data_IF_307886384538
#
_entry.id   IF_307886384538
#
_cell.length_a   1.000
_cell.length_b   1.000
_cell.length_c   1.000
_cell.angle_alpha   90.00
_cell.angle_beta   90.00
_cell.angle_gamma   90.00
#
_symmetry.space_group_name_H-M   'P 1'
#
loop_
_entity.id
_entity.type
_entity.pdbx_description
1 polymer ?
#
# COMPACT_ATOMS: atom_id res chain seq x y z
N UNK A 1 2.06 -15.89 15.06
CA UNK A 1 0.52 -14.88 15.40
C UNK A 1 -0.20 -14.19 13.87
N UNK A 2 -0.97 -13.72 13.77
CA UNK A 2 -1.81 -12.76 12.57
C UNK A 2 -1.14 -11.93 12.77
N UNK A 3 -1.26 -11.58 11.14
CA UNK A 3 0.20 -10.11 10.94
C UNK A 3 -1.09 -9.44 9.96
N UNK A 4 -0.87 -8.00 10.40
CA UNK A 4 -1.86 -7.06 9.22
C UNK A 4 -0.15 -5.83 8.99
N UNK A 5 -0.32 -6.59 7.53
CA UNK A 5 0.44 -5.61 6.80
C UNK A 5 -0.18 -3.95 6.89
N UNK A 6 0.61 -3.20 6.85
CA UNK A 6 0.35 -1.72 6.61
C UNK A 6 1.12 -1.07 5.96
N UNK A 7 0.97 -0.15 4.64
CA UNK A 7 1.65 0.35 3.50
C UNK A 7 1.58 1.61 3.75
N UNK A 8 3.03 2.01 4.09
CA UNK A 8 3.96 2.94 4.17
C UNK A 8 4.13 3.72 3.16
N UNK A 9 3.74 5.04 2.50
CA UNK A 9 3.62 5.88 1.22
C UNK A 9 4.52 6.47 1.70
N UNK A 10 5.62 7.13 1.06
CA UNK A 10 6.15 8.34 0.99
C UNK A 10 5.74 9.74 1.69
N UNK A 11 4.37 9.88 1.40
CA UNK A 11 3.84 11.10 1.89
C UNK A 11 3.23 10.72 3.16
N UNK A 12 3.47 9.49 4.09
CA UNK A 12 3.11 9.62 5.18
C UNK A 12 2.43 8.73 5.94
N UNK A 13 1.28 8.95 4.59
CA UNK A 13 0.52 8.16 5.15
C UNK A 13 0.48 6.09 5.00
N UNK A 14 -0.72 5.46 5.61
CA UNK A 14 -0.81 4.13 6.20
C UNK A 14 -1.85 3.83 5.35
N UNK A 15 -1.97 2.61 4.62
CA UNK A 15 -2.51 2.02 4.14
C UNK A 15 -2.57 0.64 4.77
N UNK A 16 -4.20 0.00 5.12
CA UNK A 16 -4.02 -1.39 5.22
C UNK A 16 -4.02 -2.25 3.99
N UNK A 17 -2.83 -3.43 4.18
CA UNK A 17 -2.70 -3.78 3.33
C UNK A 17 -3.15 -5.57 3.37
N UNK A 18 -2.36 -6.73 3.15
CA UNK A 18 -2.90 -8.01 3.18
C UNK A 18 -2.96 -8.32 4.86
N UNK A 19 -3.80 -9.12 5.13
CA UNK A 19 -3.46 -9.40 6.24
C UNK A 19 -3.49 -11.35 5.86
N UNK A 20 -2.20 -11.79 6.91
CA UNK A 20 -1.76 -12.99 6.67
C UNK A 20 -2.27 -13.37 8.13
N UNK A 21 -2.58 -14.77 7.91
CA UNK A 21 -3.71 -15.41 9.26
C UNK A 21 -2.48 -16.44 9.47
N UNK A 22 -2.39 -16.56 11.25
CA UNK A 22 -1.28 -17.74 11.20
C UNK A 22 -1.33 -18.77 10.86
N UNK A 23 -0.42 -19.72 11.16
CA UNK A 23 -0.26 -21.46 10.46
C UNK A 23 -1.76 -22.20 11.29
N UNK A 24 -1.34 -21.63 13.03
CA UNK A 24 -2.24 -22.64 13.13
C UNK A 24 -3.90 -22.57 13.37
N UNK A 25 -4.01 -20.85 12.72
CA UNK A 25 -5.47 -21.05 12.22
C UNK A 25 -5.86 -21.21 11.17
N UNK A 26 -4.61 -21.38 10.28
CA UNK A 26 -5.07 -22.52 8.77
C UNK A 26 -4.83 -23.64 8.90
N UNK A 27 -3.93 -24.13 9.40
CA UNK A 27 -4.06 -25.52 9.37
C UNK A 27 -5.10 -26.60 10.38
N UNK A 28 -5.75 -25.23 10.94
CA UNK A 28 -7.20 -26.00 11.36
C UNK A 28 -7.56 -25.52 10.41
N UNK A 29 -7.99 -25.18 9.23
CA UNK A 29 -9.08 -24.61 8.37
C UNK A 29 -9.83 -23.69 8.84
N UNK A 30 -9.69 -22.98 9.83
CA UNK A 30 -10.06 -21.98 10.61
C UNK A 30 -10.29 -20.60 9.69
N UNK A 31 -11.04 -19.85 9.30
CA UNK A 31 -11.62 -18.59 8.70
C UNK A 31 -11.20 -17.52 9.75
N UNK A 32 -11.29 -17.89 10.88
CA UNK A 32 -10.89 -16.66 11.83
C UNK A 32 -9.71 -15.92 12.42
N UNK A 33 -10.12 -14.95 12.37
CA UNK A 33 -8.72 -14.10 12.94
C UNK A 33 -8.61 -14.32 14.53
N UNK A 34 -7.14 -14.45 15.09
CA UNK A 34 -7.11 -13.79 16.22
C UNK A 34 -6.96 -12.04 16.59
N UNK A 35 -8.06 -12.34 17.87
CA UNK A 35 -8.26 -11.01 18.60
C UNK A 35 -6.97 -9.92 18.14
N UNK A 36 -5.46 -10.35 18.96
CA UNK A 36 -4.56 -9.49 18.12
C UNK A 36 -3.65 -10.06 17.03
N UNK A 37 -3.20 -8.83 16.03
CA UNK A 37 -2.68 -9.46 14.97
C UNK A 37 -1.34 -8.13 15.23
N UNK A 38 -0.16 -8.71 15.05
CA UNK A 38 0.71 -8.20 14.92
C UNK A 38 1.07 -6.81 13.71
N UNK A 39 1.48 -5.83 13.71
CA UNK A 39 1.71 -5.09 12.74
C UNK A 39 2.85 -5.21 11.81
N UNK A 40 3.16 -5.29 10.53
CA UNK A 40 4.09 -5.10 9.94
C UNK A 40 3.90 -3.97 8.93
N UNK A 41 5.13 -3.06 9.07
CA UNK A 41 4.92 -1.87 8.29
C UNK A 41 5.65 -1.78 6.70
N UNK A 42 5.45 -2.07 5.83
CA UNK A 42 6.40 -2.19 4.36
C UNK A 42 6.17 -0.39 3.96
N UNK A 43 7.52 -0.28 3.36
CA UNK A 43 7.51 0.93 2.80
C UNK A 43 7.38 1.09 1.23
N UNK A 44 6.33 1.57 0.75
CA UNK A 44 6.14 2.11 -0.47
C UNK A 44 7.08 3.20 -1.04
N UNK A 45 7.68 3.23 -2.28
CA UNK A 45 8.17 4.69 -2.90
C UNK A 45 7.13 5.47 -3.44
N UNK A 46 6.27 5.91 -3.14
CA UNK A 46 5.50 6.89 -4.08
C UNK A 46 4.16 6.96 -3.22
N UNK A 47 3.54 8.15 -3.47
CA UNK A 47 2.35 8.39 -3.21
C UNK A 47 1.55 7.79 -3.20
N UNK A 48 0.51 8.02 -2.26
CA UNK A 48 -0.95 7.23 -1.95
C UNK A 48 -1.71 7.93 -3.21
N UNK A 49 -2.51 7.39 -3.51
CA UNK A 49 -3.94 7.74 -4.36
C UNK A 49 -4.57 9.03 -4.59
N UNK A 50 -4.49 9.16 -3.02
CA UNK A 50 -4.88 10.90 -2.77
C UNK A 50 -4.01 11.77 -3.12
N UNK A 51 -2.87 11.55 -3.55
CA UNK A 51 -1.71 12.32 -3.20
C UNK A 51 -1.25 12.28 -4.64
N UNK A 52 -1.62 11.45 -5.71
CA UNK A 52 -1.50 11.00 -6.73
C UNK A 52 -2.01 12.37 -7.70
N UNK A 53 -1.36 13.15 -8.36
CA UNK A 53 -1.99 13.86 -9.46
C UNK A 53 -3.01 13.12 -10.48
N UNK A 54 -3.95 12.98 -10.43
CA UNK A 54 -4.12 12.49 -11.74
C UNK A 54 -3.94 13.24 -13.13
N UNK A 55 -3.36 12.38 -14.09
CA UNK A 55 -2.91 12.71 -15.86
C UNK A 55 -3.98 13.89 -16.31
N UNK A 56 -5.31 13.45 -16.19
CA UNK A 56 -6.65 14.40 -16.83
C UNK A 56 -6.78 15.69 -16.27
N UNK A 57 -5.80 16.03 -15.07
CA UNK A 57 -5.18 17.14 -14.37
C UNK A 57 -4.20 18.08 -14.33
N UNK A 58 -3.29 16.86 -15.12
CA UNK A 58 -2.06 17.43 -15.27
C UNK A 58 -2.22 18.51 -16.45
N UNK A 59 -2.12 19.85 -16.18
CA UNK A 59 -1.79 21.03 -17.18
C UNK A 59 -0.86 20.69 -17.83
N UNK A 60 -0.93 21.20 -19.29
CA UNK A 60 -0.13 21.04 -20.46
C UNK A 60 1.36 21.08 -20.34
N UNK A 61 1.93 22.32 -19.24
CA UNK A 61 3.53 22.15 -18.39
C UNK A 61 4.13 20.68 -18.21
N UNK A 62 3.18 19.59 -17.85
CA UNK A 62 4.04 18.35 -17.50
C UNK A 62 4.23 17.70 -19.06
N UNK A 63 3.20 17.89 -19.85
CA UNK A 63 3.38 17.21 -21.57
C UNK A 63 4.83 17.45 -21.88
N UNK A 64 5.63 18.85 -22.09
CA UNK A 64 6.34 19.17 -22.55
C UNK A 64 8.11 18.62 -22.15
N UNK A 65 7.96 18.01 -21.08
CA UNK A 65 9.46 17.69 -20.59
C UNK A 65 9.46 16.13 -21.68
N UNK A 66 8.67 15.79 -21.91
CA UNK A 66 8.89 14.15 -22.62
C UNK A 66 9.29 14.34 -24.39
N UNK A 67 9.07 15.73 -24.82
CA UNK A 67 9.90 16.06 -26.21
C UNK A 67 11.20 16.33 -26.07
N UNK A 68 12.22 16.41 -25.37
CA UNK A 68 13.37 17.00 -25.67
C UNK A 68 14.63 16.19 -25.27
N UNK A 69 14.17 14.83 -25.21
CA UNK A 69 14.84 13.22 -25.14
C UNK A 69 14.62 12.69 -26.52
N UNK A 70 14.55 13.09 -27.41
CA UNK A 70 14.61 12.41 -28.90
C UNK A 70 15.02 13.43 -29.96
#
# INVERSE_FOLDING_TARGET
>A
MCLQVYLLYTCGCAQKGEFRQCDAKFDAGSMLQCDKADREDKHLRGYCSKHLIKESKASESVKNMRRESN
#
